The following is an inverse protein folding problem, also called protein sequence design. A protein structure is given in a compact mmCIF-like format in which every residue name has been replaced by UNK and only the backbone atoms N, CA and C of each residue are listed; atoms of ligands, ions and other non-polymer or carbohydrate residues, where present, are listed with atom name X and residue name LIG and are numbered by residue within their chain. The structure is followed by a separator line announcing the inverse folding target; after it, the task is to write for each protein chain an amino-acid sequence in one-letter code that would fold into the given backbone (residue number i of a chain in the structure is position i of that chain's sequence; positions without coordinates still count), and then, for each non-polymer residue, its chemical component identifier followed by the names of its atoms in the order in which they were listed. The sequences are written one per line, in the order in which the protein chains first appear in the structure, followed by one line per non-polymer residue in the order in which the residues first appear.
data_IF_927222676624
#
_entry.id   IF_927222676624
#
_cell.length_a   1.000
_cell.length_b   1.000
_cell.length_c   1.000
_cell.angle_alpha   90.00
_cell.angle_beta   90.00
_cell.angle_gamma   90.00
#
_symmetry.space_group_name_H-M   'P 1'
#
loop_
_entity.id
_entity.type
_entity.pdbx_description
1 polymer ?
#
# COMPACT_ATOMS: atom_id res chain seq x y z
N UNK A 1 -17.80 -1.12 -6.63
CA UNK A 1 -17.42 -1.77 -5.29
C UNK A 1 -16.18 -0.84 -4.79
N UNK A 2 -16.49 -0.86 -3.80
CA UNK A 2 -14.96 -0.09 -3.28
C UNK A 2 -14.14 -1.24 -2.95
N UNK A 3 -12.77 -1.61 -3.28
CA UNK A 3 -12.07 -2.85 -3.16
C UNK A 3 -10.62 -2.24 -3.13
N UNK A 4 -9.79 -2.61 -1.83
CA UNK A 4 -8.53 -2.63 -0.85
C UNK A 4 -8.27 -3.47 -1.57
N UNK A 5 -6.88 -3.14 -2.43
CA UNK A 5 -5.61 -4.53 -2.63
C UNK A 5 -4.10 -3.74 -1.23
N UNK A 6 -4.02 -4.96 -0.74
CA UNK A 6 -2.76 -4.65 0.01
C UNK A 6 -1.53 -5.32 -0.20
N UNK A 7 -0.38 -4.60 -0.51
CA UNK A 7 0.71 -5.12 -1.17
C UNK A 7 1.97 -4.58 -0.70
N UNK A 8 3.13 -5.05 -1.12
CA UNK A 8 4.68 -4.20 -0.58
C UNK A 8 5.38 -4.06 -1.65
N UNK A 9 4.19 -3.87 -3.22
CA UNK A 9 5.18 -3.35 -4.48
C UNK A 9 3.74 -2.89 -5.50
N UNK A 10 4.31 -1.69 -5.79
CA UNK A 10 3.30 -0.99 -6.68
C UNK A 10 4.64 -0.22 -7.50
N UNK A 11 4.07 0.44 -8.99
CA UNK A 11 4.41 1.56 -9.95
C UNK A 11 5.26 2.82 -8.25
N UNK A 12 6.30 3.30 -8.66
CA UNK A 12 6.96 3.56 -9.83
C UNK A 12 8.19 2.17 -9.90
N UNK A 13 8.30 0.81 -8.85
CA UNK A 13 8.80 0.03 -8.85
C UNK A 13 8.50 -0.85 -10.41
N UNK A 14 9.85 -1.52 -11.22
CA UNK A 14 9.84 -2.21 -12.50
C UNK A 14 9.81 -4.05 -12.06
N UNK A 15 9.67 -4.21 -11.04
CA UNK A 15 9.20 -5.27 -10.69
C UNK A 15 8.30 -6.23 -11.19
N UNK A 16 8.25 -7.65 -11.81
CA UNK A 16 6.92 -8.42 -11.98
C UNK A 16 5.59 -8.14 -11.22
N UNK A 17 6.27 -8.23 -10.00
CA UNK A 17 4.63 -7.92 -9.06
C UNK A 17 4.27 -6.61 -9.47
N UNK A 18 5.06 -5.81 -9.15
CA UNK A 18 4.83 -3.80 -9.55
C UNK A 18 4.09 -3.95 -10.91
N UNK A 19 4.71 -4.44 -12.04
CA UNK A 19 3.63 -4.61 -13.42
C UNK A 19 2.83 -5.51 -12.97
N UNK A 20 2.51 -6.56 -12.49
CA UNK A 20 0.82 -7.35 -12.48
C UNK A 20 0.16 -6.41 -11.81
N UNK A 21 0.35 -5.86 -10.28
CA UNK A 21 -0.62 -5.00 -9.56
C UNK A 21 -0.87 -3.51 -10.17
N UNK A 22 0.01 -2.96 -11.07
CA UNK A 22 -0.43 -1.66 -12.08
C UNK A 22 -1.43 -2.45 -13.01
N UNK A 23 -1.37 -3.23 -13.75
CA UNK A 23 -2.28 -3.89 -14.61
C UNK A 23 -3.74 -4.38 -13.64
N UNK A 24 -3.59 -5.47 -13.13
CA UNK A 24 -4.64 -5.49 -12.33
C UNK A 24 -5.65 -4.37 -11.41
N UNK A 25 -4.98 -3.44 -11.09
CA UNK A 25 -5.55 -1.61 -10.35
C UNK A 25 -6.51 -1.04 -11.78
N UNK A 26 -5.54 -1.13 -13.00
CA UNK A 26 -6.04 -0.68 -13.85
C UNK A 26 -7.15 -1.53 -14.53
N UNK A 27 -7.27 -2.68 -14.50
CA UNK A 27 -8.54 -3.64 -14.80
C UNK A 27 -9.78 -3.27 -13.93
N UNK A 28 -9.16 -3.24 -12.27
CA UNK A 28 -10.68 -2.98 -11.60
C UNK A 28 -11.48 -1.70 -11.74
N UNK A 29 -10.18 -0.30 -12.09
CA UNK A 29 -10.99 0.81 -12.32
C UNK A 29 -11.35 0.83 -13.47
N UNK A 30 -10.99 0.03 -14.74
CA UNK A 30 -11.66 -0.08 -15.74
C UNK A 30 -13.22 -0.62 -15.94
N UNK A 31 -13.41 -1.71 -14.78
CA UNK A 31 -15.27 -1.95 -14.61
C UNK A 31 -15.58 -1.33 -13.34
N UNK A 32 -14.78 0.13 -13.13
CA UNK A 32 -15.97 0.70 -12.39
C UNK A 32 -15.73 0.56 -11.13
N UNK A 33 -15.09 -0.24 -10.45
CA UNK A 33 -14.16 -0.47 -9.29
C UNK A 33 -13.42 0.88 -8.47
N UNK A 34 -14.12 1.41 -7.01
CA UNK A 34 -13.39 2.15 -6.48
C UNK A 34 -11.82 1.38 -6.05
N UNK A 35 -10.89 1.80 -6.18
CA UNK A 35 -9.75 0.66 -5.71
C UNK A 35 -8.89 1.61 -5.23
N UNK A 36 -8.74 0.99 -3.91
CA UNK A 36 -7.10 1.70 -3.04
C UNK A 36 -6.35 0.79 -2.72
N UNK A 37 -5.33 0.75 -3.08
CA UNK A 37 -3.96 0.39 -2.78
C UNK A 37 -3.44 0.46 -1.74
N UNK A 38 -3.11 -0.03 -1.14
CA UNK A 38 -1.99 -0.01 0.73
C UNK A 38 -0.89 -0.43 0.69
N UNK A 39 -0.07 0.52 1.00
CA UNK A 39 1.65 -0.23 0.63
C UNK A 39 2.32 0.15 1.64
N UNK A 40 2.62 -0.25 2.36
CA UNK A 40 4.26 -0.04 3.36
C UNK A 40 5.37 0.62 2.63
N UNK A 41 5.45 1.73 3.40
CA UNK A 41 6.85 3.28 3.31
C UNK A 41 7.32 3.15 3.89
N UNK A 42 9.09 3.07 3.78
CA UNK A 42 9.61 3.43 4.81
C UNK A 42 10.23 4.51 5.46
N UNK A 43 10.39 5.25 4.10
CA UNK A 43 10.86 6.61 3.77
C UNK A 43 9.83 7.94 3.78
N UNK A 44 8.62 7.63 4.04
CA UNK A 44 8.56 8.54 4.99
C UNK A 44 8.37 9.12 5.81
N UNK A 45 8.03 10.60 5.75
CA UNK A 45 8.39 11.18 7.23
C UNK A 45 7.18 11.64 8.01
N UNK A 46 6.12 11.80 7.42
CA UNK A 46 5.08 11.52 8.04
C UNK A 46 3.98 9.98 8.15
N UNK A 47 3.05 9.67 8.63
CA UNK A 47 2.13 8.59 8.82
C UNK A 47 2.06 7.95 8.14
N UNK A 48 0.88 8.92 6.80
CA UNK A 48 0.76 8.31 5.40
C UNK A 48 1.17 9.52 4.55
N UNK A 49 0.67 8.92 3.12
CA UNK A 49 0.56 9.68 1.89
C UNK A 49 -0.51 8.93 1.19
N UNK A 50 -1.24 9.48 0.18
CA UNK A 50 -2.10 9.77 -0.76
C UNK A 50 -2.07 9.91 -2.16
N UNK A 51 -1.55 9.15 -3.25
CA UNK A 51 -1.65 9.74 -4.58
C UNK A 51 -2.53 9.24 -5.35
N UNK A 52 -3.03 9.84 -6.58
CA UNK A 52 -3.72 9.15 -7.82
C UNK A 52 -2.71 8.63 -8.59
N UNK A 53 -2.86 7.27 -8.90
CA UNK A 53 -1.94 6.58 -10.27
C UNK A 53 -3.42 6.21 -11.20
N UNK A 54 -3.66 6.67 -11.95
CA UNK A 54 -4.33 6.44 -13.25
C UNK A 54 -5.82 5.83 -12.54
N UNK A 55 -6.57 6.81 -11.54
CA UNK A 55 -7.83 6.90 -11.20
C UNK A 55 -7.60 5.50 -10.35
N UNK A 56 -6.89 5.05 -9.90
CA UNK A 56 -6.90 4.45 -8.43
C UNK A 56 -5.74 5.20 -7.19
N UNK A 57 -6.92 5.28 -6.11
CA UNK A 57 -6.07 5.92 -4.91
C UNK A 57 -4.87 4.85 -4.17
N UNK A 58 -3.81 5.17 -4.21
CA UNK A 58 -2.97 4.59 -3.79
C UNK A 58 -2.26 5.00 -2.10
N UNK A 59 -2.36 4.58 -1.46
CA UNK A 59 -2.51 5.08 0.02
C UNK A 59 -0.66 4.28 0.76
N UNK A 60 0.21 4.93 0.15
CA UNK A 60 1.54 4.18 1.38
C UNK A 60 1.06 4.77 2.52
N UNK A 61 1.72 3.59 3.90
CA UNK A 61 1.54 4.03 4.76
C UNK A 61 3.23 3.72 5.45
N UNK A 62 3.09 4.39 6.71
CA UNK A 62 4.19 4.67 6.83
C UNK A 62 4.75 3.06 7.67
N UNK A 63 5.80 2.56 7.17
CA UNK A 63 6.23 1.30 8.29
C UNK A 63 7.65 0.86 8.56
N UNK A 64 7.97 -0.07 8.88
CA UNK A 64 9.57 -0.28 9.30
C UNK A 64 10.33 -1.14 7.75
N UNK A 65 11.27 -0.57 7.31
CA UNK A 65 11.88 -1.40 6.19
C UNK A 65 11.97 -2.18 6.60
N UNK A 66 11.92 -3.46 5.37
CA UNK A 66 12.02 -4.57 5.06
C UNK A 66 13.38 -5.37 3.98
N UNK A 67 13.51 -4.47 3.06
CA UNK A 67 14.54 -4.55 1.81
C UNK A 67 15.41 -4.44 2.62
N UNK A 68 16.44 -5.16 2.16
CA UNK A 68 17.95 -4.99 2.18
C UNK A 68 18.50 -4.57 3.56
N UNK A 69 17.71 -5.42 4.50
CA UNK A 69 18.63 -5.47 5.88
C UNK A 69 18.51 -7.27 6.48
N UNK A 70 19.49 -7.44 7.15
CA UNK A 70 19.63 -8.59 7.93
C UNK A 70 18.25 -9.11 8.29
N UNK A 71 18.40 -10.56 8.71
CA UNK A 71 17.39 -11.59 8.31
C UNK A 71 16.40 -11.25 9.83
N UNK A 72 16.66 -11.09 11.03
CA UNK A 72 16.80 -10.94 12.09
C UNK A 72 15.54 -9.48 12.36
N UNK A 73 16.24 -9.03 11.68
CA UNK A 73 15.94 -7.74 11.60
C UNK A 73 14.85 -7.84 10.47
N UNK A 74 14.47 -8.25 9.72
CA UNK A 74 13.46 -8.15 8.55
C UNK A 74 12.66 -8.91 9.18
N UNK A 75 13.14 -10.43 10.01
CA UNK A 75 11.81 -10.85 10.18
C UNK A 75 10.92 -9.79 11.13
N UNK A 76 11.48 -9.17 12.20
CA UNK A 76 11.04 -8.13 13.08
C UNK A 76 10.21 -6.72 13.05
N UNK A 77 10.92 -6.42 11.54
CA UNK A 77 9.61 -5.34 11.24
C UNK A 77 8.70 -5.48 10.07
N UNK A 78 8.90 -7.11 9.60
CA UNK A 78 7.71 -7.77 8.98
C UNK A 78 6.91 -7.86 10.01
N UNK A 79 6.80 -8.67 11.21
CA UNK A 79 5.87 -8.89 12.16
C UNK A 79 5.32 -7.75 12.64
N UNK A 80 6.39 -6.30 12.75
CA UNK A 80 5.66 -5.56 13.28
C UNK A 80 4.25 -4.23 11.93
N UNK A 81 4.94 -4.73 10.83
CA UNK A 81 4.44 -3.95 9.48
C UNK A 81 3.11 -3.55 9.56
N UNK A 82 2.19 -5.14 9.59
CA UNK A 82 0.91 -4.98 9.83
C UNK A 82 0.45 -4.07 10.71
N UNK A 83 0.99 -4.12 11.95
CA UNK A 83 0.47 -3.06 12.86
C UNK A 83 0.77 -1.87 13.31
N UNK A 84 1.86 -1.29 12.26
CA UNK A 84 2.26 0.00 11.79
C UNK A 84 1.18 0.01 10.31
N UNK A 85 0.94 -0.43 9.28
CA UNK A 85 0.15 0.15 8.51
C UNK A 85 -1.24 0.55 9.19
N UNK A 86 -1.65 -0.54 9.97
CA UNK A 86 -2.86 -0.32 11.03
C UNK A 86 -2.95 1.04 11.54
N UNK A 87 -2.17 1.29 12.16
CA UNK A 87 -2.15 2.50 12.87
C UNK A 87 -2.18 3.90 12.16
N UNK A 88 -1.62 3.91 11.41
CA UNK A 88 -1.39 4.76 10.38
C UNK A 88 -2.23 5.14 8.97
N UNK A 89 -3.17 3.82 9.05
CA UNK A 89 -4.17 3.63 8.32
C UNK A 89 -5.47 4.38 8.66
N UNK A 90 -5.59 4.20 10.55
CA UNK A 90 -6.45 5.10 10.83
C UNK A 90 -6.28 6.55 11.27
N UNK A 91 -5.14 6.92 11.13
CA UNK A 91 -4.54 8.64 11.09
C UNK A 91 -4.60 9.51 9.47
N UNK A 92 -5.08 8.53 8.43
CA UNK A 92 -5.14 8.63 6.96
C UNK A 92 -7.15 8.87 7.30
N UNK A 93 -7.10 9.93 5.70
CA UNK A 93 -8.26 10.22 5.42
C UNK A 93 -9.18 9.18 5.04
N UNK A 94 -9.09 7.94 4.66
CA UNK A 94 -9.64 6.79 4.45
C UNK A 94 -9.93 6.08 6.38
N UNK A 95 -9.32 6.85 7.15
CA UNK A 95 -9.53 5.64 8.17
C UNK A 95 -11.14 5.31 8.39
N UNK A 96 -12.17 6.00 8.05
CA UNK A 96 -13.47 5.23 7.91
C UNK A 96 -14.34 5.11 6.96
N UNK A 97 -13.12 4.57 5.76
CA UNK A 97 -13.93 4.08 4.83
C UNK A 97 -13.92 3.12 4.98
N UNK A 98 -15.25 2.49 3.87
CA UNK A 98 -15.54 1.15 4.19
C UNK A 98 -15.42 0.39 2.62
N UNK A 99 -14.55 -0.81 2.68
CA UNK A 99 -14.01 -1.89 1.73
C UNK A 99 -15.47 -2.83 1.54
N UNK A 100 -15.55 -3.01 0.63
CA UNK A 100 -16.62 -4.41 0.10
C UNK A 100 -15.64 -5.70 0.33
#
# INVERSE_FOLDING_TARGET
MRIALIADTFPPLRTSGAVQLRDLSREFARQGHQLTVMLPAAELDRPWAIEDFDGVTVLRLRAPPTKEIGYVRRTWNEFVMPFAMLRNLRKSPLAGQRWD
#
